data_IF_843734498325
#
_entry.id   IF_843734498325
#
_cell.length_a   1.000
_cell.length_b   1.000
_cell.length_c   1.000
_cell.angle_alpha   90.00
_cell.angle_beta   90.00
_cell.angle_gamma   90.00
#
_symmetry.space_group_name_H-M   'P 1'
#
loop_
_entity.id
_entity.type
_entity.pdbx_description
1 polymer ?
#
# COMPACT_ATOMS: atom_id res chain seq x y z
N UNK A 1 6.42 36.33 52.31
CA UNK A 1 6.03 34.87 52.04
C UNK A 1 6.12 35.57 50.48
N UNK A 2 7.10 35.69 49.67
CA UNK A 2 6.74 35.26 48.24
C UNK A 2 6.65 34.19 47.72
N UNK A 3 5.64 33.98 46.78
CA UNK A 3 5.15 33.35 45.61
C UNK A 3 5.91 32.99 45.09
N UNK A 4 6.93 31.75 44.86
CA UNK A 4 7.41 31.19 43.51
C UNK A 4 6.43 30.58 42.74
N UNK A 5 6.18 31.69 41.77
CA UNK A 5 5.83 31.33 40.27
C UNK A 5 6.51 29.98 40.06
N UNK A 6 6.08 28.35 39.80
CA UNK A 6 6.88 28.03 38.71
C UNK A 6 6.69 27.87 37.48
N UNK A 7 7.24 28.73 37.05
CA UNK A 7 7.45 28.95 35.54
C UNK A 7 7.32 27.58 34.57
N UNK A 8 6.25 27.33 34.30
CA UNK A 8 5.77 25.95 33.42
C UNK A 8 7.06 26.21 32.17
N UNK A 9 8.27 25.47 31.97
CA UNK A 9 9.21 25.60 30.99
C UNK A 9 8.29 25.44 29.99
N UNK A 10 8.48 26.18 28.99
CA UNK A 10 8.20 26.15 27.15
C UNK A 10 9.13 25.08 26.89
N UNK A 11 8.71 24.07 26.74
CA UNK A 11 9.78 22.93 25.92
C UNK A 11 9.86 23.26 24.75
N UNK A 12 10.82 23.44 24.03
CA UNK A 12 11.01 24.29 22.96
C UNK A 12 10.46 23.11 21.72
N UNK A 13 10.37 23.29 20.27
CA UNK A 13 9.14 22.62 19.38
C UNK A 13 10.11 21.16 19.19
N UNK A 14 11.82 21.18 19.53
CA UNK A 14 12.70 20.12 18.92
C UNK A 14 12.45 19.29 20.21
N UNK A 15 11.99 19.57 21.48
CA UNK A 15 12.30 18.69 22.06
C UNK A 15 10.68 17.49 22.31
N UNK A 16 9.84 17.98 21.59
CA UNK A 16 8.45 17.40 20.79
C UNK A 16 9.15 15.67 19.72
N UNK A 17 10.03 16.67 18.92
CA UNK A 17 10.55 15.85 17.69
C UNK A 17 11.64 15.05 18.02
N UNK A 18 12.06 14.68 18.75
CA UNK A 18 13.13 13.49 19.10
C UNK A 18 12.34 12.39 19.90
N UNK A 19 10.94 12.08 20.10
CA UNK A 19 10.23 10.66 20.54
C UNK A 19 9.44 10.07 19.18
N UNK A 20 8.99 11.33 18.28
CA UNK A 20 8.70 10.51 17.13
C UNK A 20 9.76 9.65 15.70
N UNK A 21 9.54 8.53 16.23
CA UNK A 21 10.19 7.86 14.86
C UNK A 21 9.92 7.93 13.47
N UNK A 22 10.98 8.07 12.57
CA UNK A 22 11.06 8.55 10.91
C UNK A 22 10.11 7.58 10.68
N UNK A 23 9.74 7.95 9.68
CA UNK A 23 8.63 7.22 8.31
C UNK A 23 9.10 7.54 7.10
N UNK A 24 9.09 5.54 7.31
CA UNK A 24 9.64 4.82 5.74
C UNK A 24 8.55 4.15 5.51
N UNK A 25 7.68 4.81 4.11
CA UNK A 25 6.48 4.46 3.24
C UNK A 25 7.13 3.20 2.31
N UNK A 26 6.81 2.22 3.67
CA UNK A 26 7.06 0.62 2.77
C UNK A 26 5.61 -0.24 2.73
N UNK A 27 4.38 -0.16 1.63
CA UNK A 27 3.75 -0.95 1.81
C UNK A 27 3.33 -2.67 1.95
N UNK A 28 4.58 -2.85 1.53
CA UNK A 28 4.51 -4.01 1.66
C UNK A 28 4.74 -5.06 3.25
N UNK A 29 5.60 -4.11 4.01
CA UNK A 29 5.91 -4.48 5.30
C UNK A 29 4.84 -3.65 6.16
N UNK A 30 3.89 -3.30 5.73
CA UNK A 30 2.77 -2.55 6.53
C UNK A 30 3.31 -1.40 6.97
N UNK A 31 4.28 -0.43 6.58
CA UNK A 31 4.94 0.27 6.95
C UNK A 31 3.82 1.82 6.12
N UNK A 32 2.66 2.05 6.07
CA UNK A 32 2.12 2.94 5.77
C UNK A 32 1.49 3.76 6.88
N UNK A 33 1.30 5.05 6.24
CA UNK A 33 1.04 6.43 7.14
C UNK A 33 0.32 6.02 8.29
N UNK A 34 -0.99 5.27 8.12
CA UNK A 34 -2.18 5.34 9.09
C UNK A 34 -1.76 4.30 10.34
N UNK A 35 -0.65 3.34 9.77
CA UNK A 35 -0.09 2.76 10.69
C UNK A 35 0.70 3.64 11.67
N UNK A 36 1.85 4.12 10.92
CA UNK A 36 2.82 5.36 11.42
C UNK A 36 1.84 6.13 12.49
N UNK A 37 1.11 6.91 11.91
CA UNK A 37 0.69 7.54 12.64
C UNK A 37 -0.31 7.14 13.79
N UNK A 38 -0.78 6.21 13.79
CA UNK A 38 -1.71 5.74 15.38
C UNK A 38 -0.77 5.10 15.91
N UNK A 39 0.38 5.03 15.79
CA UNK A 39 1.57 5.11 17.18
C UNK A 39 2.32 6.29 17.86
N UNK A 40 1.96 7.04 16.75
CA UNK A 40 2.45 8.47 17.48
C UNK A 40 1.40 9.42 17.16
N UNK A 41 -0.02 8.74 17.19
CA UNK A 41 -1.65 9.62 17.89
C UNK A 41 -1.21 10.50 19.14
N UNK A 42 -0.72 10.01 20.40
CA UNK A 42 -0.78 10.91 21.15
C UNK A 42 0.42 12.34 21.14
N UNK A 43 1.01 11.96 20.19
CA UNK A 43 1.92 12.93 20.22
C UNK A 43 1.50 14.15 18.79
N UNK A 44 1.05 13.72 17.86
CA UNK A 44 0.38 14.23 16.73
C UNK A 44 -1.02 15.02 17.85
N UNK A 45 -1.91 14.47 18.24
CA UNK A 45 -3.41 14.93 18.90
C UNK A 45 -2.99 15.70 19.53
N UNK A 46 -2.61 15.38 20.74
CA UNK A 46 -2.53 15.96 22.03
C UNK A 46 -1.33 16.76 22.47
N UNK A 47 0.47 16.28 21.98
CA UNK A 47 0.98 17.24 21.90
C UNK A 47 1.29 18.26 21.15
N UNK A 48 0.96 18.05 20.40
CA UNK A 48 1.29 19.39 19.13
C UNK A 48 0.00 20.24 19.15
N UNK A 49 -1.02 19.75 19.73
CA UNK A 49 -2.67 20.42 19.71
C UNK A 49 -2.52 21.79 19.91
N UNK A 50 -1.18 22.34 20.55
CA UNK A 50 -1.09 23.40 21.33
C UNK A 50 -0.18 24.68 20.31
N UNK A 51 -0.07 24.13 18.92
CA UNK A 51 1.22 24.48 18.34
C UNK A 51 0.39 24.82 16.77
N UNK A 52 0.54 26.22 16.18
CA UNK A 52 0.03 26.58 14.61
C UNK A 52 0.40 25.71 13.70
N UNK A 53 -0.51 25.51 13.27
CA UNK A 53 -0.80 23.90 12.06
C UNK A 53 0.57 24.17 11.28
N UNK A 54 1.34 24.80 10.73
CA UNK A 54 2.23 25.56 9.79
C UNK A 54 3.69 24.74 10.87
N UNK A 55 3.66 24.84 11.75
CA UNK A 55 4.54 23.78 12.52
C UNK A 55 4.50 22.81 12.76
N UNK A 56 3.27 22.35 12.58
CA UNK A 56 2.67 21.05 13.12
C UNK A 56 2.73 20.04 11.77
N UNK A 57 2.50 20.81 10.13
CA UNK A 57 2.61 20.40 9.52
C UNK A 57 4.28 20.23 8.93
N UNK A 58 5.64 21.11 9.74
CA UNK A 58 6.60 20.81 9.12
C UNK A 58 7.60 19.68 9.87
N UNK A 59 6.52 19.61 11.38
CA UNK A 59 7.47 18.27 12.04
C UNK A 59 6.86 17.46 11.48
N UNK A 60 5.55 17.48 10.85
CA UNK A 60 5.14 16.04 10.44
C UNK A 60 5.87 15.19 9.17
N UNK A 61 6.49 16.19 8.30
CA UNK A 61 6.99 16.29 7.35
C UNK A 61 8.50 16.08 7.40
N UNK A 62 9.11 16.71 8.79
CA UNK A 62 10.68 16.23 8.80
C UNK A 62 10.99 14.62 9.32
N UNK A 63 9.69 14.05 9.00
CA UNK A 63 9.54 12.30 9.93
C UNK A 63 9.30 11.47 8.39
N UNK A 64 9.27 12.11 7.44
CA UNK A 64 9.68 11.41 6.36
C UNK A 64 10.75 11.45 6.01
N UNK A 65 11.06 9.88 5.08
CA UNK A 65 12.02 9.80 4.33
C UNK A 65 12.74 10.97 3.09
N UNK A 66 13.66 11.28 2.76
CA UNK A 66 13.94 12.31 1.44
C UNK A 66 13.14 11.77 0.44
N UNK A 67 12.94 10.31 0.25
CA UNK A 67 12.37 9.60 -0.79
C UNK A 67 10.60 10.17 -1.03
N UNK A 68 10.24 9.79 0.19
CA UNK A 68 8.49 10.08 0.94
C UNK A 68 8.45 11.87 1.02
N UNK A 69 9.17 12.48 1.22
CA UNK A 69 8.96 13.46 1.48
C UNK A 69 9.08 14.26 -0.41
N UNK A 70 9.96 13.58 -0.88
CA UNK A 70 9.77 14.50 -2.33
C UNK A 70 8.56 13.39 -3.38
N UNK A 71 8.01 12.64 -2.94
CA UNK A 71 6.80 12.04 -3.49
C UNK A 71 5.69 12.94 -2.73
N UNK A 72 5.53 13.17 -1.61
CA UNK A 72 4.69 13.91 -0.92
C UNK A 72 4.58 15.43 -1.73
N UNK A 73 5.26 16.06 -1.61
CA UNK A 73 5.42 17.28 -2.69
C UNK A 73 5.16 17.24 -3.99
N UNK A 74 5.22 16.09 -4.93
CA UNK A 74 5.04 15.76 -6.22
C UNK A 74 3.53 15.44 -6.46
N UNK A 75 2.73 14.76 -5.33
CA UNK A 75 1.36 14.45 -5.26
C UNK A 75 0.67 16.17 -4.57
N UNK A 76 1.35 17.03 -3.89
CA UNK A 76 0.90 17.90 -3.73
C UNK A 76 0.54 19.07 -5.01
N UNK A 77 -0.22 19.55 -5.70
CA UNK A 77 -0.66 20.62 -6.30
C UNK A 77 0.06 22.28 -5.28
N UNK A 78 0.46 23.12 -6.26
CA UNK A 78 0.71 24.29 -4.99
C UNK A 78 -0.24 24.85 -4.55
N UNK A 79 -0.63 24.65 -3.38
CA UNK A 79 -1.59 25.58 -2.72
C UNK A 79 -0.68 26.18 -1.93
N UNK A 80 -1.39 27.49 -1.65
CA UNK A 80 -0.76 28.19 -1.00
C UNK A 80 -0.56 27.72 0.42
N UNK A 81 0.45 28.44 1.05
CA UNK A 81 1.10 27.70 2.15
C UNK A 81 -0.09 27.86 3.56
N UNK A 82 -0.96 29.08 3.35
CA UNK A 82 -1.99 29.72 3.63
C UNK A 82 -3.32 28.97 4.44
N UNK A 83 -3.44 27.92 3.74
CA UNK A 83 -4.81 27.31 3.40
C UNK A 83 -4.06 25.95 3.53
N UNK A 84 -3.39 25.46 4.22
CA UNK A 84 -3.36 24.00 4.68
C UNK A 84 -3.47 24.44 6.05
N UNK A 85 -4.44 23.45 6.37
CA UNK A 85 -4.89 22.69 8.07
C UNK A 85 -3.63 21.71 8.07
N UNK A 86 -3.26 21.54 9.47
CA UNK A 86 -3.00 20.02 9.67
C UNK A 86 -3.35 18.72 9.65
N UNK A 87 -4.80 18.84 10.07
CA UNK A 87 -6.19 18.10 9.44
C UNK A 87 -6.21 17.45 8.14
N UNK A 88 -5.81 18.62 6.74
CA UNK A 88 -5.88 18.37 5.68
C UNK A 88 -5.04 17.96 5.25
N UNK A 89 -3.88 18.03 5.78
CA UNK A 89 -2.22 17.28 5.46
C UNK A 89 -1.91 15.98 6.04
N UNK A 90 -3.02 15.68 7.28
CA UNK A 90 -2.55 13.96 7.75
C UNK A 90 -3.90 13.34 6.77
N UNK A 91 -4.66 14.13 6.16
CA UNK A 91 -5.80 13.15 4.89
C UNK A 91 -5.13 13.41 4.04
N UNK A 92 -4.26 13.99 3.65
CA UNK A 92 -3.61 13.42 2.01
C UNK A 92 -2.43 12.97 2.15
N UNK A 93 -1.75 12.76 3.19
CA UNK A 93 -0.82 11.75 4.09
C UNK A 93 -0.97 10.26 3.38
N UNK A 94 -2.78 10.12 3.81
CA UNK A 94 -3.33 8.87 3.32
C UNK A 94 -2.89 8.21 1.96
N UNK A 95 -2.52 8.91 0.91
CA UNK A 95 -1.79 8.43 -0.05
C UNK A 95 -0.93 7.69 -0.36
N UNK A 96 -0.12 7.73 1.11
CA UNK A 96 0.61 6.11 1.54
C UNK A 96 0.01 5.59 2.32
N UNK A 97 -1.22 5.02 1.84
CA UNK A 97 -1.61 4.23 2.34
C UNK A 97 -1.47 2.90 1.49
N UNK A 98 -2.48 2.12 2.11
CA UNK A 98 -2.62 0.59 1.43
C UNK A 98 -3.76 0.80 0.05
N UNK A 99 -2.73 0.95 -1.11
CA UNK A 99 -3.52 1.05 -2.37
C UNK A 99 -3.20 -0.20 -3.31
N UNK A 100 -2.63 -1.31 -2.34
CA UNK A 100 -2.38 -2.86 -3.32
C UNK A 100 -3.73 -3.23 -3.08
N UNK A 101 -3.97 -4.27 -4.22
CA UNK A 101 -4.97 -5.24 -4.33
C UNK A 101 -4.48 -6.36 -3.33
N UNK A 102 -5.65 -6.91 -2.94
CA UNK A 102 -5.21 -7.99 -1.41
C UNK A 102 -4.46 -9.15 -2.38
N UNK A 103 -4.61 -9.50 -3.88
CA UNK A 103 -4.24 -10.57 -4.63
C UNK A 103 -2.30 -10.09 -4.61
N UNK A 104 -1.92 -9.17 -4.80
CA UNK A 104 -0.15 -8.73 -4.66
C UNK A 104 0.24 -8.85 -3.56
N UNK A 105 -0.50 -8.73 -2.31
CA UNK A 105 -0.09 -8.70 -1.07
C UNK A 105 0.27 -10.16 -0.60
N UNK A 106 -1.02 -10.90 -1.43
CA UNK A 106 -0.92 -12.78 -0.98
C UNK A 106 0.41 -13.25 -1.82
N UNK A 107 0.51 -12.29 -3.15
CA UNK A 107 1.55 -12.94 -4.20
C UNK A 107 3.04 -12.81 -3.45
N UNK A 108 3.11 -11.59 -2.58
CA UNK A 108 4.33 -11.05 -2.59
C UNK A 108 4.86 -11.83 -1.09
N UNK A 109 4.02 -12.12 -0.08
CA UNK A 109 3.79 -12.74 0.77
C UNK A 109 4.78 -14.41 0.65
N UNK A 110 4.08 -14.79 -0.47
CA UNK A 110 4.41 -16.35 -0.93
C UNK A 110 5.93 -16.47 -1.47
N UNK A 111 5.99 -15.14 -2.39
CA UNK A 111 7.22 -15.01 -3.28
C UNK A 111 8.56 -14.41 -2.50
N UNK A 112 8.41 -14.43 -0.82
CA UNK A 112 9.38 -13.47 0.09
C UNK A 112 10.65 -14.45 0.00
N UNK A 113 11.54 -14.35 -0.41
CA UNK A 113 12.61 -15.01 -0.70
C UNK A 113 13.84 -13.90 0.12
N UNK A 114 14.51 -14.33 1.00
CA UNK A 114 16.02 -13.74 2.17
C UNK A 114 17.23 -14.50 0.84
N UNK A 115 18.15 -13.58 0.63
CA UNK A 115 19.18 -13.31 -0.01
C UNK A 115 20.52 -13.44 0.63
N UNK A 116 19.95 -13.09 1.77
CA UNK A 116 21.24 -12.76 3.24
C UNK A 116 20.70 -12.68 4.31
N UNK A 117 20.78 -13.62 4.93
CA UNK A 117 20.52 -13.66 6.61
C UNK A 117 21.17 -13.42 7.54
N UNK A 118 21.47 -11.92 7.69
CA UNK A 118 22.79 -11.02 8.91
C UNK A 118 21.48 -11.38 9.92
N UNK A 119 21.05 -11.39 10.26
CA UNK A 119 19.92 -11.66 11.74
C UNK A 119 18.74 -12.16 11.20
N UNK A 120 18.29 -13.18 11.89
CA UNK A 120 17.00 -14.40 11.93
C UNK A 120 16.12 -13.33 12.51
N UNK A 121 15.87 -12.40 13.90
CA UNK A 121 14.86 -11.77 14.38
C UNK A 121 14.57 -10.91 13.29
N UNK A 122 15.24 -9.95 12.27
CA UNK A 122 14.87 -9.16 11.77
C UNK A 122 13.73 -10.07 10.44
N UNK A 123 14.48 -10.78 10.22
CA UNK A 123 13.54 -11.94 9.35
C UNK A 123 12.40 -12.24 10.06
N UNK A 124 11.87 -12.59 11.10
CA UNK A 124 11.02 -13.27 11.80
C UNK A 124 9.88 -12.24 11.83
N UNK A 125 10.19 -10.64 12.06
CA UNK A 125 9.68 -9.82 11.95
C UNK A 125 9.05 -9.24 10.76
N UNK A 126 9.85 -9.03 9.55
CA UNK A 126 9.30 -9.26 8.15
C UNK A 126 8.23 -10.37 7.90
N UNK A 127 8.25 -11.87 8.16
CA UNK A 127 7.78 -12.61 7.73
C UNK A 127 6.24 -12.26 8.71
N UNK A 128 6.32 -11.96 9.84
CA UNK A 128 4.70 -11.99 11.02
C UNK A 128 4.08 -10.67 10.10
N UNK A 129 5.58 -9.28 9.98
CA UNK A 129 4.23 -8.08 8.92
C UNK A 129 3.72 -8.78 7.45
N UNK A 130 4.55 -9.54 6.88
CA UNK A 130 4.20 -10.02 5.36
C UNK A 130 2.86 -10.63 5.70
N UNK A 131 2.48 -11.62 6.68
CA UNK A 131 1.61 -12.54 6.74
C UNK A 131 -0.12 -11.77 7.40
N UNK A 132 0.81 -11.36 8.71
CA UNK A 132 -0.34 -10.32 9.05
C UNK A 132 -1.08 -9.47 7.78
N UNK A 133 -0.43 -8.83 6.84
CA UNK A 133 -0.72 -7.93 5.49
C UNK A 133 -1.45 -8.95 4.34
N UNK A 134 -0.74 -10.04 4.44
CA UNK A 134 -2.21 -11.29 3.75
C UNK A 134 -3.03 -11.56 3.85
N UNK A 135 -3.81 -11.18 5.28
CA UNK A 135 -4.65 -11.35 6.05
C UNK A 135 -4.70 -13.07 6.51
N UNK A 136 -4.45 -13.96 6.60
CA UNK A 136 -4.25 -15.35 6.62
C UNK A 136 -5.56 -15.86 7.20
N UNK A 137 -5.63 -14.98 9.00
CA UNK A 137 -6.59 -15.33 9.44
C UNK A 137 -8.45 -15.36 9.00
N UNK A 138 -8.58 -14.46 7.91
CA UNK A 138 -9.56 -14.36 7.38
C UNK A 138 -10.35 -14.97 5.55
N UNK A 139 -8.92 -15.82 5.66
CA UNK A 139 -8.39 -16.48 4.17
C UNK A 139 -9.13 -17.80 4.17
N UNK A 140 -10.74 -17.69 3.39
CA UNK A 140 -11.28 -18.57 3.15
C UNK A 140 -10.83 -19.84 2.30
N UNK A 141 -10.77 -21.18 2.43
CA UNK A 141 -10.44 -21.83 1.79
C UNK A 141 -10.66 -21.89 0.16
N UNK A 142 -12.09 -21.85 0.30
CA UNK A 142 -12.35 -21.30 -1.34
C UNK A 142 -11.14 -20.18 -1.74
N UNK A 143 -11.36 -19.05 -1.71
CA UNK A 143 -10.51 -17.72 -1.70
C UNK A 143 -9.32 -18.48 -2.18
N UNK A 144 -8.74 -19.49 -1.27
CA UNK A 144 -7.18 -20.09 -1.20
C UNK A 144 -7.25 -20.89 -2.73
N UNK A 145 -7.98 -21.27 -2.80
CA UNK A 145 -7.86 -22.66 -3.74
C UNK A 145 -8.34 -21.61 -5.43
N UNK A 146 -9.17 -20.73 -5.33
CA UNK A 146 -8.85 -19.36 -6.19
C UNK A 146 -7.36 -19.07 -6.22
N UNK A 147 -7.49 -18.64 -5.72
CA UNK A 147 -5.63 -17.66 -5.59
C UNK A 147 -4.80 -18.64 -6.61
N UNK A 148 -4.48 -19.90 -5.57
CA UNK A 148 -4.05 -21.14 -6.24
C UNK A 148 -4.01 -21.28 -7.62
N UNK A 149 -5.12 -21.14 -8.30
CA UNK A 149 -5.62 -21.53 -9.65
C UNK A 149 -4.88 -20.47 -10.37
N UNK A 150 -5.01 -18.93 -9.87
CA UNK A 150 -4.70 -18.14 -11.14
C UNK A 150 -3.38 -18.17 -11.31
N UNK A 151 -2.46 -18.27 -9.72
CA UNK A 151 -1.59 -18.22 -9.01
C UNK A 151 -0.24 -19.40 -10.18
N UNK A 152 -1.13 -20.37 -10.46
CA UNK A 152 -0.41 -21.38 -11.72
C UNK A 152 -0.49 -20.72 -12.68
N UNK A 153 -1.28 -19.89 -13.34
CA UNK A 153 -1.47 -19.11 -14.49
C UNK A 153 -0.44 -18.42 -14.67
N UNK A 154 1.08 -18.79 -14.83
CA UNK A 154 2.08 -17.95 -15.07
C UNK A 154 2.98 -17.62 -16.41
N UNK A 155 2.55 -18.79 -17.18
CA UNK A 155 2.98 -19.24 -18.57
C UNK A 155 2.05 -17.52 -19.52
N UNK A 156 3.31 -16.55 -19.84
CA UNK A 156 2.65 -15.87 -20.62
C UNK A 156 2.20 -15.71 -21.80
N UNK A 157 1.12 -17.16 -22.23
CA UNK A 157 -0.10 -17.64 -22.90
C UNK A 157 -1.30 -17.39 -22.14
N UNK A 158 -0.73 -17.01 -21.12
CA UNK A 158 -2.05 -16.73 -20.26
C UNK A 158 -2.34 -15.49 -19.35
N UNK A 159 -0.80 -14.76 -20.02
CA UNK A 159 -1.31 -13.28 -18.84
C UNK A 159 -2.59 -12.24 -19.49
N UNK A 160 -3.28 -12.31 -20.62
CA UNK A 160 -4.74 -11.49 -21.06
C UNK A 160 -5.63 -12.01 -20.15
N UNK A 161 -5.68 -13.78 -19.95
CA UNK A 161 -6.97 -14.45 -19.61
C UNK A 161 -6.15 -14.49 -17.94
N UNK A 162 -4.90 -13.94 -17.49
CA UNK A 162 -4.44 -13.87 -16.08
C UNK A 162 -5.06 -12.43 -15.64
N UNK A 163 -5.15 -11.42 -16.19
CA UNK A 163 -5.79 -9.83 -16.00
C UNK A 163 -7.01 -10.02 -15.67
N UNK A 164 -7.52 -10.57 -16.65
CA UNK A 164 -9.34 -10.48 -16.51
C UNK A 164 -9.72 -11.46 -15.25
N UNK A 165 -9.26 -12.82 -14.84
CA UNK A 165 -9.42 -13.39 -13.76
C UNK A 165 -9.14 -12.86 -12.35
N UNK A 166 -8.30 -11.82 -12.13
CA UNK A 166 -7.75 -11.15 -11.65
C UNK A 166 -8.69 -9.58 -10.84
N UNK A 167 -9.27 -9.30 -12.17
CA UNK A 167 -10.14 -8.16 -12.07
C UNK A 167 -11.73 -9.16 -11.74
N UNK A 168 -11.71 -10.07 -11.49
CA UNK A 168 -13.19 -10.70 -11.34
C UNK A 168 -12.99 -11.38 -9.80
N UNK A 169 -11.43 -11.65 -8.85
CA UNK A 169 -11.32 -11.85 -7.74
C UNK A 169 -11.43 -10.63 -7.59
N UNK A 170 -10.94 -9.30 -7.89
CA UNK A 170 -11.19 -7.59 -6.95
C UNK A 170 -12.68 -7.61 -6.37
N UNK A 171 -13.38 -8.12 -7.68
CA UNK A 171 -14.92 -7.43 -7.70
C UNK A 171 -15.84 -8.48 -6.96
N UNK A 172 -15.33 -9.60 -6.71
CA UNK A 172 -16.51 -10.46 -6.10
C UNK A 172 -15.97 -11.41 -5.09
N UNK A 173 -15.86 -12.00 -3.97
CA UNK A 173 -15.08 -12.29 -3.44
C UNK A 173 -15.89 -13.65 -3.09
N UNK A 174 -17.23 -14.12 -3.56
CA UNK A 174 -18.37 -15.14 -3.67
C UNK A 174 -18.01 -16.48 -4.48
N UNK A 175 -17.06 -15.80 -5.45
CA UNK A 175 -17.16 -16.48 -6.62
C UNK A 175 -16.46 -18.03 -6.22
N UNK A 176 -16.79 -18.95 -6.44
CA UNK A 176 -16.29 -20.43 -6.36
C UNK A 176 -15.33 -20.88 -7.29
N UNK A 177 -14.32 -21.97 -6.94
CA UNK A 177 -13.66 -22.21 -8.02
C UNK A 177 -13.79 -22.58 -9.37
N UNK A 178 -15.43 -23.39 -9.85
CA UNK A 178 -15.35 -23.82 -10.49
C UNK A 178 -16.04 -22.90 -11.48
N UNK A 179 -16.90 -21.91 -11.03
CA UNK A 179 -16.96 -20.47 -12.09
C UNK A 179 -15.49 -19.33 -12.89
N UNK A 180 -14.45 -19.88 -11.90
CA UNK A 180 -13.40 -19.38 -12.16
C UNK A 180 -12.62 -20.15 -13.49
N UNK A 181 -12.66 -21.20 -13.40
CA UNK A 181 -12.12 -22.46 -14.28
C UNK A 181 -13.54 -21.90 -15.88
N UNK A 182 -14.81 -22.11 -15.44
CA UNK A 182 -15.73 -21.88 -16.93
C UNK A 182 -15.47 -20.36 -17.40
N UNK A 183 -14.97 -19.67 -16.72
CA UNK A 183 -14.52 -17.88 -16.81
C UNK A 183 -13.15 -18.07 -17.80
N UNK A 184 -12.14 -18.90 -17.20
CA UNK A 184 -10.95 -19.20 -18.07
C UNK A 184 -11.30 -19.68 -19.20
N UNK A 185 -12.16 -20.39 -19.24
CA UNK A 185 -12.10 -21.61 -20.90
C UNK A 185 -13.12 -20.49 -22.16
N UNK A 186 -13.91 -19.81 -21.27
CA UNK A 186 -14.33 -18.85 -22.31
C UNK A 186 -13.59 -17.84 -22.47
N UNK A 187 -12.63 -17.11 -21.56
CA UNK A 187 -11.75 -16.42 -22.49
C UNK A 187 -10.57 -16.92 -23.56
N UNK A 188 -10.83 -18.24 -22.57
CA UNK A 188 -9.59 -19.27 -23.79
C UNK A 188 -10.29 -18.94 -25.63
N UNK A 189 -11.60 -19.35 -24.99
CA UNK A 189 -12.62 -19.63 -26.39
C UNK A 189 -12.53 -18.53 -27.10
N UNK A 190 -12.53 -17.40 -26.69
CA UNK A 190 -12.56 -15.79 -27.14
C UNK A 190 -11.97 -15.61 -27.82
N UNK A 191 -10.61 -15.72 -27.51
CA UNK A 191 -9.32 -15.40 -28.33
C UNK A 191 -9.27 -16.51 -28.85
N UNK A 192 -9.54 -17.68 -29.13
CA UNK A 192 -9.06 -18.71 -30.46
C UNK A 192 -10.36 -17.94 -31.76
N UNK A 193 -11.68 -17.85 -30.95
CA UNK A 193 -12.26 -17.20 -32.05
C UNK A 193 -11.76 -15.72 -32.87
N UNK A 194 -11.13 -14.58 -31.90
CA UNK A 194 -10.82 -13.48 -32.49
C UNK A 194 -9.57 -13.68 -33.28
N UNK A 195 -8.52 -14.77 -32.82
CA UNK A 195 -7.61 -14.91 -33.61
C UNK A 195 -8.01 -15.61 -35.38
N UNK A 196 -9.02 -16.38 -35.46
CA UNK A 196 -9.50 -16.76 -36.18
C UNK A 196 -10.63 -15.88 -37.20
N UNK A 197 -10.78 -14.86 -37.02
CA UNK A 197 -11.40 -13.55 -37.26
C UNK A 197 -10.32 -12.83 -37.73
N UNK A 198 -8.97 -12.53 -37.27
CA UNK A 198 -7.98 -11.95 -37.12
C UNK A 198 -7.30 -12.40 -38.23
N UNK A 199 -7.04 -13.49 -38.37
CA UNK A 199 -5.87 -14.27 -39.72
C UNK A 199 -6.28 -14.06 -40.54
N UNK A 200 -7.24 -13.44 -41.17
CA UNK A 200 -7.68 -13.07 -42.45
C UNK A 200 -7.39 -11.36 -42.84
N UNK A 201 -6.88 -10.70 -42.24
CA UNK A 201 -6.20 -9.43 -42.54
C UNK A 201 -4.68 -9.03 -42.29
N UNK A 202 -3.85 -10.05 -41.66
CA UNK A 202 -2.56 -10.07 -41.38
C UNK A 202 -1.68 -9.97 -42.95
N UNK A 203 -2.27 -10.25 -44.11
CA UNK A 203 -2.06 -10.66 -45.73
C UNK A 203 -2.25 -9.30 -46.68
N UNK A 204 -3.43 -8.46 -45.46
CA UNK A 204 -3.80 -7.17 -46.47
C UNK A 204 -3.09 -5.99 -45.80
N UNK A 205 -2.44 -5.91 -44.74
CA UNK A 205 -2.03 -4.20 -44.03
C UNK A 205 -0.16 -4.87 -44.31
N UNK A 206 0.12 -5.68 -45.17
CA UNK A 206 1.73 -5.66 -46.04
C UNK A 206 1.64 -5.04 -47.49
N UNK A 207 0.78 -4.85 -47.85
CA UNK A 207 0.57 -4.42 -49.10
C UNK A 207 0.29 -3.82 -49.79
N UNK A 208 0.16 -2.31 -48.63
CA UNK A 208 -0.15 -0.81 -48.95
C UNK A 208 1.22 -0.01 -48.24
#
# INVERSE_FOLDING_TARGET
MEQMNLSETDKEPEDYVMNIGEFHYELFVGEIFTIWYARNRDVCENRMARLPDETRIDILLWKFSQSDHDLYLAYLPPLSAKDLTFEGTVEKCKVFGDNTFLFDRRLKCLNLVIRKVKDTYKYTEIVNRMCNAFSYGSLKEDLFRRFVFIHGLRSACHEGIRLKLLSLLDKNLDLMLHHLVDKYNNFRSLIADSNAVGSNETQACLER
#
